data_IF_552839281001
#
_entry.id   IF_552839281001
#
_cell.length_a   1.000
_cell.length_b   1.000
_cell.length_c   1.000
_cell.angle_alpha   90.00
_cell.angle_beta   90.00
_cell.angle_gamma   90.00
#
_symmetry.space_group_name_H-M   'P 1'
#
loop_
_entity.id
_entity.type
_entity.pdbx_description
1 polymer ?
#
# COMPACT_ATOMS: atom_id res chain seq x y z
N UNK A 1 -20.39 -0.77 -23.69
CA UNK A 1 -19.23 -1.23 -23.79
C UNK A 1 -18.62 -2.76 -24.06
N UNK A 2 -17.93 -2.76 -25.07
CA UNK A 2 -17.22 -3.48 -25.94
C UNK A 2 -16.48 -3.99 -24.78
N UNK A 3 -16.84 -5.36 -23.88
CA UNK A 3 -15.57 -5.95 -23.06
C UNK A 3 -14.05 -6.66 -24.04
N UNK A 4 -13.19 -5.40 -24.27
CA UNK A 4 -12.13 -6.33 -24.81
C UNK A 4 -11.53 -7.25 -23.89
N UNK A 5 -11.23 -8.32 -24.78
CA UNK A 5 -10.11 -9.27 -23.89
C UNK A 5 -8.79 -9.30 -24.10
N UNK A 6 -8.39 -9.29 -22.44
CA UNK A 6 -6.79 -8.99 -22.74
C UNK A 6 -6.15 -10.00 -24.04
N UNK A 7 -5.24 -9.57 -24.44
CA UNK A 7 -3.87 -10.25 -25.65
C UNK A 7 -3.30 -11.12 -24.62
N UNK A 8 -3.47 -10.66 -23.51
CA UNK A 8 -1.61 -11.30 -22.33
C UNK A 8 -2.08 -10.45 -20.99
N UNK A 9 -1.15 -11.28 -20.22
CA UNK A 9 -1.13 -11.30 -18.90
C UNK A 9 0.53 -10.69 -18.79
N UNK A 10 0.87 -9.47 -17.55
CA UNK A 10 2.01 -8.70 -17.34
C UNK A 10 2.76 -9.82 -16.16
N UNK A 11 4.11 -10.30 -15.86
CA UNK A 11 4.66 -10.99 -14.80
C UNK A 11 5.67 -10.17 -14.28
N UNK A 12 6.37 -9.79 -13.11
CA UNK A 12 7.42 -9.42 -12.75
C UNK A 12 8.70 -9.93 -13.49
N UNK A 13 9.26 -8.25 -14.23
CA UNK A 13 10.38 -8.34 -14.67
C UNK A 13 10.01 -8.74 -16.06
N UNK A 14 9.00 -8.93 -16.75
CA UNK A 14 8.53 -8.36 -17.93
C UNK A 14 8.99 -6.83 -18.54
N UNK A 15 9.14 -6.94 -20.02
CA UNK A 15 9.76 -5.38 -20.79
C UNK A 15 8.81 -5.21 -21.51
N UNK A 16 8.02 -4.16 -21.15
CA UNK A 16 6.91 -3.52 -21.95
C UNK A 16 7.88 -2.64 -22.80
N UNK A 17 8.00 -3.21 -24.32
CA UNK A 17 8.28 -2.09 -25.36
C UNK A 17 7.22 -1.11 -25.49
N UNK A 18 7.68 0.44 -25.61
CA UNK A 18 6.77 1.76 -26.12
C UNK A 18 7.50 2.29 -27.02
N UNK A 19 7.97 2.44 -28.27
CA UNK A 19 8.83 2.77 -29.15
C UNK A 19 9.79 2.84 -28.76
N UNK A 20 10.90 3.75 -28.52
CA UNK A 20 11.86 3.90 -27.81
C UNK A 20 12.34 3.59 -26.49
N UNK A 21 11.14 3.04 -25.82
CA UNK A 21 10.95 3.13 -24.11
C UNK A 21 11.40 1.45 -23.81
N UNK A 22 11.87 0.93 -22.59
CA UNK A 22 11.56 -0.12 -22.01
C UNK A 22 10.90 -0.21 -20.76
N UNK A 23 10.15 -0.45 -20.56
CA UNK A 23 9.59 -0.65 -19.12
C UNK A 23 9.25 -1.80 -18.39
N UNK A 24 10.33 -2.33 -17.29
CA UNK A 24 10.52 -3.28 -16.68
C UNK A 24 9.04 -3.14 -15.63
N UNK A 25 8.53 -4.56 -15.86
CA UNK A 25 7.18 -4.56 -14.45
C UNK A 25 7.66 -5.07 -13.61
N UNK A 26 7.46 -4.21 -12.60
CA UNK A 26 7.44 -4.12 -11.02
C UNK A 26 5.97 -4.81 -10.15
N UNK A 27 6.02 -5.99 -9.94
CA UNK A 27 4.75 -6.68 -9.43
C UNK A 27 4.59 -5.54 -8.10
N UNK A 28 3.52 -4.81 -7.22
CA UNK A 28 3.85 -3.91 -5.94
C UNK A 28 2.21 -3.84 -5.95
N UNK A 29 2.18 -5.29 -5.36
CA UNK A 29 0.93 -5.61 -4.38
C UNK A 29 0.74 -4.46 -3.15
N UNK A 30 -0.70 -4.36 -2.65
CA UNK A 30 -1.19 -3.10 -1.96
C UNK A 30 -1.92 -2.59 -1.85
N UNK A 31 -2.32 -1.71 -3.27
CA UNK A 31 -3.26 -1.36 -3.30
C UNK A 31 -4.22 -2.05 -3.99
N UNK A 32 -3.94 -2.80 -4.70
CA UNK A 32 -4.67 -4.11 -5.36
C UNK A 32 -3.74 -5.35 -5.48
N UNK A 33 -4.15 -6.52 -5.33
CA UNK A 33 -3.36 -7.45 -5.22
C UNK A 33 -2.39 -7.79 -6.76
N UNK A 34 -2.86 -7.32 -7.84
CA UNK A 34 -2.51 -7.46 -9.17
C UNK A 34 -1.98 -6.11 -9.23
N UNK A 35 -1.83 -5.09 -8.74
CA UNK A 35 -1.19 -3.92 -9.03
C UNK A 35 0.63 -3.88 -9.24
N UNK A 36 0.71 -3.42 -10.43
CA UNK A 36 1.84 -3.42 -10.79
C UNK A 36 2.49 -1.91 -11.10
N UNK A 37 3.95 -1.52 -11.31
CA UNK A 37 4.78 -0.21 -11.69
C UNK A 37 5.28 -0.65 -13.15
N UNK A 38 5.68 0.46 -13.50
CA UNK A 38 6.68 0.46 -14.66
C UNK A 38 8.07 1.30 -15.16
N UNK A 39 8.68 0.80 -14.93
CA UNK A 39 10.23 1.28 -14.11
C UNK A 39 11.49 1.04 -16.33
N UNK A 40 11.80 2.42 -16.21
CA UNK A 40 12.28 2.60 -17.56
C UNK A 40 13.83 3.03 -16.90
N UNK A 41 14.82 2.02 -16.88
CA UNK A 41 15.89 1.98 -16.35
C UNK A 41 17.05 2.83 -16.82
N UNK A 42 17.20 3.26 -18.36
CA UNK A 42 17.55 4.32 -18.63
C UNK A 42 17.41 6.13 -19.03
N UNK A 43 15.81 6.45 -18.46
CA UNK A 43 15.22 7.63 -18.35
C UNK A 43 15.49 7.68 -16.74
N UNK A 44 14.61 7.06 -15.97
CA UNK A 44 14.28 6.69 -14.42
C UNK A 44 13.34 7.27 -14.27
N UNK A 45 12.04 7.11 -14.82
CA UNK A 45 10.91 7.36 -15.22
C UNK A 45 10.06 6.04 -14.31
N UNK A 46 9.32 6.10 -13.24
CA UNK A 46 8.43 5.40 -12.65
C UNK A 46 6.80 5.65 -13.29
N UNK A 47 6.38 4.95 -13.87
CA UNK A 47 4.88 5.02 -13.70
C UNK A 47 4.33 3.77 -12.56
N UNK A 48 4.34 4.91 -11.45
CA UNK A 48 3.73 4.38 -10.21
C UNK A 48 2.32 3.80 -9.96
N UNK A 49 1.27 3.86 -10.36
CA UNK A 49 -0.01 3.61 -10.14
C UNK A 49 -0.28 4.32 -9.08
N UNK A 50 -1.43 3.26 -8.19
CA UNK A 50 -2.12 3.81 -6.90
C UNK A 50 -1.23 3.72 -6.01
N UNK A 51 0.39 3.43 -5.78
CA UNK A 51 1.16 3.09 -5.25
C UNK A 51 1.82 4.46 -4.09
N UNK A 52 1.89 5.47 -5.20
CA UNK A 52 2.35 6.45 -4.55
C UNK A 52 1.78 7.20 -4.98
N UNK A 53 1.39 8.48 -4.41
CA UNK A 53 0.88 9.51 -4.54
C UNK A 53 -0.23 10.47 -3.72
N UNK A 54 -0.86 11.67 -4.09
CA UNK A 54 -0.89 12.45 -2.68
C UNK A 54 -2.87 11.92 -2.23
N UNK A 55 -2.90 10.87 -2.85
CA UNK A 55 -4.23 10.31 -2.27
C UNK A 55 -3.89 9.46 -1.26
N UNK A 56 -4.73 9.19 0.01
CA UNK A 56 -5.07 8.20 1.43
C UNK A 56 -4.66 6.48 0.50
N UNK A 57 -3.70 6.13 0.59
CA UNK A 57 -2.71 4.84 0.50
C UNK A 57 -4.20 3.62 1.36
N UNK A 58 -4.70 3.36 0.18
CA UNK A 58 -5.93 2.42 0.70
C UNK A 58 -5.32 0.53 0.25
N UNK A 59 -5.18 -0.04 1.26
CA UNK A 59 -4.91 -1.57 1.43
C UNK A 59 -5.71 -2.15 2.17
N UNK A 60 -6.05 -3.78 1.96
CA UNK A 60 -6.89 -4.56 2.65
C UNK A 60 -6.10 -5.49 2.93
N UNK A 61 -6.42 -6.65 3.63
CA UNK A 61 -5.41 -7.92 3.64
C UNK A 61 -5.39 -8.75 1.98
N UNK A 62 -6.77 -8.60 1.70
CA UNK A 62 -6.74 -9.04 0.42
C UNK A 62 -5.65 -8.74 -0.79
N UNK A 63 -5.40 -7.44 -0.90
CA UNK A 63 -4.64 -6.65 -1.92
C UNK A 63 -3.39 -6.86 -1.53
N UNK A 64 -2.85 -7.71 -0.49
CA UNK A 64 -1.81 -7.79 -0.12
C UNK A 64 -1.25 -7.09 1.46
N UNK A 65 -1.62 -6.49 1.92
CA UNK A 65 -1.93 -5.67 3.12
C UNK A 65 -1.37 -3.92 3.16
N UNK A 66 -0.78 -4.23 4.20
CA UNK A 66 -0.13 -3.17 4.79
C UNK A 66 1.76 -3.46 4.55
N UNK A 67 1.41 -4.93 4.74
CA UNK A 67 2.84 -5.51 4.50
C UNK A 67 3.29 -5.56 3.24
N UNK A 68 2.59 -6.17 2.20
CA UNK A 68 2.78 -6.10 0.42
C UNK A 68 3.14 -4.52 0.31
N UNK A 69 2.18 -3.31 0.67
CA UNK A 69 2.69 -1.77 0.45
C UNK A 69 3.87 -1.42 0.78
N UNK A 70 4.08 -1.96 2.04
CA UNK A 70 5.91 -1.86 2.23
C UNK A 70 6.82 -1.74 1.77
N UNK A 71 6.68 -3.46 1.06
CA UNK A 71 7.37 -3.92 0.48
C UNK A 71 7.33 -3.59 -1.02
N UNK A 72 6.82 -3.20 -1.50
CA UNK A 72 5.90 -2.87 -2.70
C UNK A 72 6.75 -1.31 -2.65
N UNK A 73 6.71 -0.65 -1.45
CA UNK A 73 7.54 1.00 -1.55
C UNK A 73 8.94 0.89 -1.25
N UNK A 74 9.43 -0.19 -0.61
CA UNK A 74 10.50 -0.80 -0.68
C UNK A 74 11.40 -0.98 -1.58
N UNK A 75 10.75 -2.17 -2.91
CA UNK A 75 11.07 -2.56 -4.25
C UNK A 75 10.98 -1.23 -5.10
N UNK A 76 10.13 -0.39 -5.39
CA UNK A 76 9.91 1.14 -6.49
C UNK A 76 11.53 2.24 -5.71
N UNK A 77 11.62 2.13 -4.32
CA UNK A 77 12.61 2.85 -3.98
C UNK A 77 14.01 2.23 -3.77
N UNK A 78 14.18 0.90 -4.33
CA UNK A 78 15.39 0.67 -4.72
C UNK A 78 15.96 1.11 -6.14
N UNK A 79 15.09 0.87 -6.99
CA UNK A 79 14.99 1.44 -8.13
C UNK A 79 15.44 2.87 -8.53
N UNK A 80 15.70 3.77 -7.27
CA UNK A 80 16.34 5.09 -7.80
C UNK A 80 15.89 5.79 -8.57
N UNK A 81 14.33 5.76 -8.67
CA UNK A 81 13.26 6.81 -9.83
C UNK A 81 14.00 8.16 -9.66
N UNK A 82 14.17 9.08 -10.87
CA UNK A 82 14.01 10.54 -11.07
C UNK A 82 12.99 10.94 -11.00
N UNK A 83 11.42 10.26 -11.46
CA UNK A 83 10.27 11.24 -11.44
C UNK A 83 9.49 9.67 -11.24
N UNK A 84 8.16 10.34 -10.84
CA UNK A 84 7.18 9.19 -10.28
C UNK A 84 6.29 9.66 -11.31
N UNK A 85 5.46 8.81 -12.05
CA UNK A 85 4.20 9.21 -12.97
C UNK A 85 3.06 8.34 -11.87
N UNK A 86 2.25 9.26 -11.59
CA UNK A 86 1.45 8.60 -10.52
C UNK A 86 0.02 8.46 -11.21
N UNK A 87 -1.18 7.45 -11.09
CA UNK A 87 -2.27 7.48 -11.35
C UNK A 87 -3.02 8.84 -11.47
N UNK A 88 -2.73 9.50 -9.93
CA UNK A 88 -3.78 10.29 -9.83
C UNK A 88 -2.90 11.52 -9.17
N UNK A 89 -3.21 12.75 -9.49
CA UNK A 89 -2.46 13.71 -9.04
C UNK A 89 -1.11 14.47 -10.00
N UNK A 90 0.02 15.25 -9.60
CA UNK A 90 0.60 15.77 -10.04
C UNK A 90 2.07 14.71 -10.41
N UNK A 91 2.53 15.64 -11.54
CA UNK A 91 4.21 14.57 -11.75
C UNK A 91 5.16 14.69 -9.93
N UNK A 92 5.51 13.55 -9.53
CA UNK A 92 5.85 13.82 -8.25
C UNK A 92 8.01 13.95 -8.74
N UNK A 93 8.73 14.85 -8.41
CA UNK A 93 9.45 15.41 -8.54
C UNK A 93 10.47 15.22 -7.65
N UNK A 94 10.48 14.74 -6.63
CA UNK A 94 10.99 14.29 -5.38
C UNK A 94 10.56 12.82 -5.37
N UNK A 95 10.95 11.79 -6.32
CA UNK A 95 10.44 9.99 -5.78
C UNK A 95 10.84 9.74 -4.38
N UNK A 96 12.00 10.17 -3.83
CA UNK A 96 12.44 9.02 -2.91
C UNK A 96 11.87 9.83 -1.02
N UNK A 97 11.53 11.26 -1.21
CA UNK A 97 10.87 12.22 -0.56
C UNK A 97 9.72 11.63 -0.01
N UNK A 98 8.65 11.17 -1.52
CA UNK A 98 7.44 11.00 -1.58
C UNK A 98 7.12 9.89 -1.29
N UNK A 99 7.57 8.72 -1.67
CA UNK A 99 8.15 7.20 -1.14
C UNK A 99 8.21 6.76 0.34
N UNK A 100 9.64 7.88 1.18
CA UNK A 100 9.20 7.76 2.50
C UNK A 100 8.15 8.54 3.25
N UNK A 101 7.62 9.76 2.53
CA UNK A 101 6.69 10.07 3.15
C UNK A 101 5.22 9.40 3.44
N UNK A 102 4.52 8.14 2.44
CA UNK A 102 3.80 7.34 2.44
C UNK A 102 4.10 6.25 3.26
N UNK A 103 5.76 5.83 3.25
CA UNK A 103 6.08 4.80 4.62
C UNK A 103 5.77 5.22 5.61
N UNK A 104 6.16 6.46 5.97
CA UNK A 104 6.08 7.49 7.40
C UNK A 104 4.59 7.02 7.88
N UNK A 105 3.75 7.36 7.13
CA UNK A 105 1.86 7.59 7.14
C UNK A 105 1.72 6.02 7.30
N UNK A 106 1.95 5.20 6.73
CA UNK A 106 2.24 3.28 6.82
C UNK A 106 2.22 3.75 8.75
N UNK A 107 3.34 3.76 8.96
CA UNK A 107 3.87 3.43 10.15
C UNK A 107 3.36 4.14 11.30
N UNK A 108 3.00 5.37 11.05
CA UNK A 108 1.93 6.63 11.74
C UNK A 108 1.25 5.63 12.33
N UNK A 109 0.36 5.17 11.18
CA UNK A 109 -0.90 4.51 11.76
C UNK A 109 -0.78 3.71 12.41
N UNK A 110 0.11 2.58 12.71
CA UNK A 110 0.46 1.58 12.88
C UNK A 110 0.97 2.03 14.16
N UNK A 111 1.60 2.75 14.80
CA UNK A 111 2.00 3.61 16.20
C UNK A 111 1.04 3.77 16.61
N UNK A 112 0.20 4.38 16.01
CA UNK A 112 -1.46 4.72 16.69
C UNK A 112 -2.02 3.60 17.16
N UNK A 113 -2.28 2.70 16.24
CA UNK A 113 -2.96 1.36 16.87
C UNK A 113 -2.50 0.49 18.04
N UNK A 114 -1.47 0.80 17.74
CA UNK A 114 -0.48 0.00 19.09
C UNK A 114 -0.61 0.71 20.20
N UNK A 115 -0.30 1.90 20.39
CA UNK A 115 -0.88 3.33 21.01
C UNK A 115 -2.89 3.06 21.92
N UNK A 116 -3.65 2.54 21.16
CA UNK A 116 -4.68 2.54 21.65
C UNK A 116 -4.90 0.95 21.93
N UNK A 117 -4.14 -0.55 21.41
CA UNK A 117 -4.39 -1.73 21.79
C UNK A 117 -3.43 -1.90 23.31
N UNK A 118 -2.48 -0.65 23.39
CA UNK A 118 -1.83 -0.90 24.94
C UNK A 118 -2.78 -0.32 26.14
N UNK A 119 -3.79 0.61 26.33
CA UNK A 119 -4.94 0.70 26.67
C UNK A 119 -5.31 -0.18 27.85
N UNK A 120 -5.15 -1.54 26.63
CA UNK A 120 -5.97 -2.80 27.63
C UNK A 120 -6.90 -3.43 26.23
N UNK A 121 -7.43 -4.53 26.29
CA UNK A 121 -8.03 -5.48 25.38
C UNK A 121 -9.42 -4.33 24.67
N UNK A 122 -9.23 -4.39 23.11
CA UNK A 122 -10.10 -4.00 22.52
C UNK A 122 -11.15 -4.42 21.56
N UNK A 123 -12.34 -4.43 21.08
CA UNK A 123 -13.00 -5.31 20.26
C UNK A 123 -12.68 -4.39 18.84
N UNK A 124 -12.56 -5.27 17.60
CA UNK A 124 -12.23 -4.79 16.47
C UNK A 124 -12.87 -3.75 16.17
N UNK A 125 -14.26 -3.45 16.34
CA UNK A 125 -15.52 -2.24 15.84
C UNK A 125 -14.81 -0.96 16.70
N UNK A 126 -14.26 -1.32 18.15
CA UNK A 126 -13.94 -0.28 18.36
C UNK A 126 -12.88 0.61 18.31
N UNK A 127 -11.82 -0.40 17.65
CA UNK A 127 -10.35 -0.18 17.62
C UNK A 127 -10.62 0.69 15.83
N UNK A 128 -11.64 -0.03 15.30
CA UNK A 128 -11.65 0.87 13.79
C UNK A 128 -11.95 2.39 14.29
N UNK A 129 -13.57 2.62 15.09
CA UNK A 129 -13.35 3.73 15.15
C UNK A 129 -12.89 4.96 16.31
N UNK A 130 -11.92 3.86 17.29
CA UNK A 130 -10.50 5.03 17.27
C UNK A 130 -9.22 5.10 16.24
N UNK A 131 -9.33 4.54 15.48
CA UNK A 131 -8.13 4.82 14.22
C UNK A 131 -8.77 5.71 13.29
N UNK A 132 -10.26 5.74 12.66
CA UNK A 132 -10.58 6.48 12.40
C UNK A 132 -12.20 7.36 12.71
N UNK A 133 -12.28 8.91 12.70
CA UNK A 133 -13.12 9.19 13.32
C UNK A 133 -14.16 9.81 12.51
N UNK A 134 -14.01 10.04 11.02
CA UNK A 134 -14.66 10.33 10.07
C UNK A 134 -15.87 8.93 9.66
N UNK A 135 -17.19 9.03 9.88
CA UNK A 135 -17.67 7.41 9.16
C UNK A 135 -17.52 7.01 8.20
N UNK A 136 -17.74 7.92 7.18
CA UNK A 136 -17.30 7.53 5.67
C UNK A 136 -16.20 6.34 5.56
N UNK A 137 -14.86 6.96 5.93
CA UNK A 137 -13.92 6.30 5.71
C UNK A 137 -13.79 4.70 6.72
N UNK A 138 -14.48 5.32 8.14
CA UNK A 138 -14.45 3.78 9.26
C UNK A 138 -15.07 3.02 8.21
N UNK A 139 -16.17 3.09 7.44
CA UNK A 139 -16.58 1.68 6.77
C UNK A 139 -16.08 1.63 5.65
N UNK A 140 -15.38 2.45 4.77
CA UNK A 140 -14.67 2.21 3.60
C UNK A 140 -13.57 3.79 3.30
N UNK A 141 -12.67 3.21 3.40
CA UNK A 141 -12.07 1.88 3.83
C UNK A 141 -11.07 1.60 5.16
N UNK A 142 -11.68 2.31 6.38
CA UNK A 142 -11.00 2.25 7.22
C UNK A 142 -10.75 0.83 8.05
N UNK A 143 -11.63 -0.18 7.88
CA UNK A 143 -12.07 -1.73 8.28
C UNK A 143 -10.71 -2.40 7.51
N UNK A 144 -10.60 -2.21 6.46
CA UNK A 144 -9.57 -2.60 5.73
C UNK A 144 -8.25 -2.66 6.22
N UNK A 145 -7.88 -1.72 6.04
CA UNK A 145 -6.53 -0.46 6.62
C UNK A 145 -6.52 -1.48 8.05
N UNK A 146 -7.68 -1.22 8.86
CA UNK A 146 -7.03 -1.57 9.88
C UNK A 146 -7.25 -3.22 10.27
N UNK A 147 -7.60 -3.79 9.35
CA UNK A 147 -7.48 -5.47 9.96
C UNK A 147 -6.25 -5.63 9.22
N UNK A 148 -5.89 -5.08 7.74
CA UNK A 148 -4.39 -5.58 7.53
C UNK A 148 -3.73 -5.13 8.49
N UNK A 149 -3.80 -4.41 9.36
CA UNK A 149 -2.37 -3.98 10.35
C UNK A 149 -2.21 -4.73 11.39
N UNK A 150 -3.89 -5.02 11.96
CA UNK A 150 -4.25 -6.28 13.00
C UNK A 150 -3.57 -7.52 12.58
N UNK A 151 -3.06 -7.84 11.24
CA UNK A 151 -3.00 -9.03 10.42
C UNK A 151 -1.27 -9.10 10.57
N UNK A 152 -0.70 -7.86 10.25
CA UNK A 152 0.35 -7.83 10.04
C UNK A 152 1.16 -7.71 11.61
N UNK A 153 0.53 -7.11 12.52
CA UNK A 153 0.72 -7.39 13.85
C UNK A 153 0.80 -8.75 14.57
N UNK A 154 -0.47 -9.36 14.25
CA UNK A 154 -0.61 -10.83 14.95
C UNK A 154 0.72 -11.74 13.92
N UNK A 155 1.19 -11.44 12.88
CA UNK A 155 2.36 -12.14 12.52
C UNK A 155 3.68 -12.00 12.94
N UNK A 156 3.60 -10.58 13.73
CA UNK A 156 4.96 -10.31 14.01
C UNK A 156 4.83 -10.25 15.90
N UNK A 157 3.92 -10.99 16.12
CA UNK A 157 3.35 -11.45 17.54
C UNK A 157 3.85 -10.14 18.44
N UNK A 158 3.34 -9.44 18.37
CA UNK A 158 3.32 -8.14 18.77
C UNK A 158 1.68 -8.01 19.45
N UNK A 159 0.93 -8.57 19.35
CA UNK A 159 -0.52 -8.39 19.15
C UNK A 159 -0.99 -9.43 19.34
N UNK A 160 -2.22 -10.42 20.18
CA UNK A 160 -2.85 -11.39 20.22
C UNK A 160 -4.53 -10.97 20.10
N UNK A 161 -4.80 -11.88 19.12
CA UNK A 161 -6.73 -11.80 19.28
C UNK A 161 -7.24 -13.01 19.99
N UNK A 162 -8.01 -12.81 20.97
CA UNK A 162 -9.17 -14.00 22.06
C UNK A 162 -10.44 -13.31 21.69
N UNK A 163 -11.77 -14.10 22.05
CA UNK A 163 -12.61 -13.89 22.07
C UNK A 163 -12.99 -12.37 21.14
N UNK A 164 -12.77 -11.88 20.01
CA UNK A 164 -13.06 -11.13 19.29
C UNK A 164 -12.12 -9.73 19.81
N UNK A 165 -11.56 -9.90 20.49
CA UNK A 165 -11.29 -8.30 21.03
C UNK A 165 -9.26 -8.68 20.75
N UNK A 166 -8.92 -7.18 20.68
CA UNK A 166 -6.99 -7.29 20.10
C UNK A 166 -6.67 -6.75 21.68
N UNK A 167 -5.51 -7.38 21.99
CA UNK A 167 -4.54 -7.00 22.95
C UNK A 167 -3.22 -7.02 22.76
N UNK A 168 -2.49 -6.37 23.53
CA UNK A 168 -1.08 -6.38 23.38
C UNK A 168 -0.40 -8.33 23.67
N UNK A 169 0.66 -8.94 22.96
CA UNK A 169 1.02 -10.24 23.13
C UNK A 169 1.62 -10.02 24.57
#
# INVERSE_FOLDING_TARGET
MSRADPDGSLQEGDIVALGAYRFEVLHTPGHSPGHISLFDHDTGVLFGGDLVGDIVAWYTPASGGVTGYLESLAKIRACDPRVILPSHGAVIGDPIGKIDEVRARLLSREKKMLGIISEGPISFIDLVGRMFTNEMIRFFPGTGITESHVQKLLGEGRIRRNGGKVSMA
#
